data_IF_967177477602
#
_entry.id   IF_967177477602
#
_cell.length_a   1.000
_cell.length_b   1.000
_cell.length_c   1.000
_cell.angle_alpha   90.00
_cell.angle_beta   90.00
_cell.angle_gamma   90.00
#
_symmetry.space_group_name_H-M   'P 1'
#
loop_
_entity.id
_entity.type
_entity.pdbx_description
1 polymer ?
#
# COMPACT_ATOMS: atom_id res chain seq x y z
N UNK A 1 -70.74 -29.51 17.83
CA UNK A 1 -70.65 -30.00 19.45
C UNK A 1 -69.79 -29.68 20.44
N UNK A 2 -69.31 -28.88 20.83
CA UNK A 2 -68.31 -29.07 21.79
C UNK A 2 -68.13 -29.75 22.78
N UNK A 3 -67.47 -30.88 22.93
CA UNK A 3 -67.59 -32.18 23.70
C UNK A 3 -67.48 -31.94 25.43
N UNK A 4 -68.28 -32.22 26.60
CA UNK A 4 -68.13 -31.50 27.51
C UNK A 4 -66.60 -31.97 28.44
N UNK A 5 -65.75 -32.74 27.87
CA UNK A 5 -63.78 -32.32 27.87
C UNK A 5 -63.70 -31.33 27.25
N UNK A 6 -64.01 -30.50 26.16
CA UNK A 6 -63.69 -29.69 25.59
C UNK A 6 -63.68 -28.30 26.41
N UNK A 7 -65.02 -28.24 26.90
CA UNK A 7 -65.52 -26.78 28.11
C UNK A 7 -64.49 -27.65 29.54
N UNK A 8 -64.24 -28.19 29.92
CA UNK A 8 -63.38 -28.58 30.85
C UNK A 8 -62.14 -27.97 30.63
N UNK A 9 -61.46 -28.16 29.68
CA UNK A 9 -60.03 -28.12 28.96
C UNK A 9 -60.03 -26.41 29.35
N UNK A 10 -61.38 -25.59 28.28
CA UNK A 10 -61.35 -24.20 27.98
C UNK A 10 -61.34 -23.73 29.86
N UNK A 11 -61.97 -24.26 30.95
CA UNK A 11 -61.93 -23.74 32.00
C UNK A 11 -60.70 -23.90 32.99
N UNK A 12 -60.03 -24.83 32.69
CA UNK A 12 -58.57 -24.93 33.20
C UNK A 12 -57.21 -24.02 32.42
N UNK A 13 -57.66 -24.11 31.63
CA UNK A 13 -56.71 -23.20 30.58
C UNK A 13 -56.28 -21.90 31.16
N UNK A 14 -58.17 -20.87 31.35
CA UNK A 14 -58.56 -19.94 31.50
C UNK A 14 -58.15 -19.67 33.12
N UNK A 15 -58.79 -20.78 33.80
CA UNK A 15 -57.54 -20.48 34.87
C UNK A 15 -55.91 -20.31 35.40
N UNK A 16 -55.71 -21.16 34.57
CA UNK A 16 -54.15 -21.08 34.70
C UNK A 16 -53.65 -19.38 34.34
N UNK A 17 -53.78 -19.15 32.93
CA UNK A 17 -53.74 -18.17 32.45
C UNK A 17 -54.15 -16.93 33.32
N UNK A 18 -54.89 -16.59 34.06
CA UNK A 18 -55.42 -15.83 35.53
C UNK A 18 -54.15 -15.85 36.59
N UNK A 19 -54.00 -17.24 36.89
CA UNK A 19 -52.76 -17.13 37.60
C UNK A 19 -51.54 -16.75 37.27
N UNK A 20 -51.37 -16.84 35.44
CA UNK A 20 -49.97 -16.33 35.21
C UNK A 20 -49.94 -14.71 34.62
N UNK A 21 -51.24 -14.23 34.93
CA UNK A 21 -51.16 -13.07 35.13
C UNK A 21 -50.94 -12.07 35.85
N UNK A 22 -51.13 -12.87 37.22
CA UNK A 22 -50.73 -12.23 38.33
C UNK A 22 -49.44 -12.09 39.11
N UNK A 23 -48.33 -13.12 38.13
CA UNK A 23 -46.71 -13.45 38.49
C UNK A 23 -46.02 -12.25 37.65
N UNK A 24 -45.27 -10.98 38.14
CA UNK A 24 -44.86 -9.67 37.73
C UNK A 24 -43.42 -10.78 37.35
N UNK A 25 -43.46 -10.70 35.57
CA UNK A 25 -42.01 -11.11 34.89
C UNK A 25 -41.34 -10.39 34.76
N UNK A 26 -39.94 -10.50 35.88
CA UNK A 26 -39.05 -9.10 35.52
C UNK A 26 -38.55 -8.80 34.30
N UNK A 27 -38.56 -7.95 34.11
CA UNK A 27 -38.13 -7.07 32.85
C UNK A 27 -36.02 -7.90 32.33
N UNK A 28 -36.64 -8.40 31.10
CA UNK A 28 -35.39 -8.83 30.57
C UNK A 28 -33.66 -7.90 30.36
N UNK A 29 -33.18 -7.65 30.51
CA UNK A 29 -32.00 -6.75 30.52
C UNK A 29 -31.81 -6.61 29.02
N UNK A 30 -31.98 -5.46 28.29
CA UNK A 30 -32.10 -4.73 27.40
C UNK A 30 -30.75 -4.70 26.77
N UNK A 31 -29.87 -5.74 26.06
CA UNK A 31 -28.91 -5.34 25.75
C UNK A 31 -28.56 -4.01 24.89
N UNK A 32 -27.47 -2.93 25.82
CA UNK A 32 -27.46 -1.80 25.40
C UNK A 32 -26.16 -1.96 24.55
N UNK A 33 -26.71 -1.93 23.04
CA UNK A 33 -25.96 -1.80 21.67
C UNK A 33 -25.20 -0.44 22.30
N UNK A 34 -23.79 -0.31 22.37
CA UNK A 34 -23.12 0.44 22.93
C UNK A 34 -22.67 0.99 21.11
N UNK A 35 -23.45 2.10 20.40
CA UNK A 35 -23.01 2.60 19.40
C UNK A 35 -22.07 3.57 19.58
N UNK A 36 -21.03 3.00 19.94
CA UNK A 36 -19.88 3.58 20.36
C UNK A 36 -18.91 3.22 19.17
N UNK A 37 -18.84 3.16 17.98
CA UNK A 37 -17.53 3.08 17.10
C UNK A 37 -16.49 3.61 17.14
N UNK A 38 -15.70 2.96 18.16
CA UNK A 38 -14.31 3.79 18.47
C UNK A 38 -13.36 4.09 17.52
N UNK A 39 -13.59 5.41 17.10
CA UNK A 39 -12.92 6.45 16.24
C UNK A 39 -11.30 6.18 16.38
N UNK A 40 -11.06 5.82 17.42
CA UNK A 40 -9.54 5.16 17.50
C UNK A 40 -8.63 4.27 16.58
N UNK A 41 -9.62 3.31 15.83
CA UNK A 41 -9.35 2.28 15.01
C UNK A 41 -8.83 2.78 13.62
N UNK A 42 -10.11 3.61 13.09
CA UNK A 42 -9.79 4.53 11.65
C UNK A 42 -8.85 5.07 11.60
N UNK A 43 -8.69 6.14 13.24
CA UNK A 43 -7.60 6.94 13.41
C UNK A 43 -5.87 6.25 12.88
N UNK A 44 -6.20 5.27 13.90
CA UNK A 44 -4.79 4.82 13.98
C UNK A 44 -4.40 4.29 12.34
N UNK A 45 -5.03 3.81 11.88
CA UNK A 45 -4.86 3.22 9.93
C UNK A 45 -4.73 4.23 9.43
N UNK A 46 -5.27 5.38 9.42
CA UNK A 46 -5.08 6.53 8.32
C UNK A 46 -3.48 7.44 9.14
N UNK A 47 -3.28 7.28 10.18
CA UNK A 47 -1.91 7.52 10.61
C UNK A 47 -0.56 7.00 10.34
N UNK A 48 -0.80 5.36 9.86
CA UNK A 48 0.29 4.37 9.86
C UNK A 48 -0.04 4.76 8.37
N UNK A 49 -0.83 4.99 7.37
CA UNK A 49 -1.10 4.96 5.57
C UNK A 49 0.00 6.35 5.78
N UNK A 50 -0.52 7.78 6.11
CA UNK A 50 0.33 8.94 5.71
C UNK A 50 1.58 8.89 6.60
N UNK A 51 2.45 7.88 7.58
CA UNK A 51 3.59 7.79 7.62
C UNK A 51 4.32 6.64 6.45
N UNK A 52 3.38 5.55 6.23
CA UNK A 52 4.87 4.70 5.12
C UNK A 52 4.24 5.67 3.85
N UNK A 53 3.35 6.44 3.14
CA UNK A 53 3.51 6.99 2.64
C UNK A 53 4.50 8.42 2.49
N UNK A 54 4.98 9.08 3.62
CA UNK A 54 5.86 9.75 3.55
C UNK A 54 7.31 9.26 3.74
N UNK A 55 7.46 7.89 4.36
CA UNK A 55 8.49 6.88 4.13
C UNK A 55 8.79 6.41 2.87
N UNK A 56 8.25 6.32 1.61
CA UNK A 56 8.45 5.90 -0.03
C UNK A 56 8.48 7.59 -0.42
N UNK A 57 7.76 8.28 0.11
CA UNK A 57 7.59 9.22 -0.92
C UNK A 57 8.61 10.55 -1.04
N UNK A 58 10.03 9.71 -0.65
CA UNK A 58 11.44 10.37 -1.05
C UNK A 58 11.84 10.14 -1.84
N UNK A 59 11.97 10.78 -2.92
CA UNK A 59 12.34 10.63 -4.15
C UNK A 59 13.71 10.10 -4.17
N UNK A 60 13.27 8.95 -5.21
CA UNK A 60 14.61 8.35 -5.71
C UNK A 60 15.30 9.62 -6.38
N UNK A 61 16.43 10.70 -6.28
CA UNK A 61 17.11 11.44 -6.42
C UNK A 61 17.53 10.57 -7.64
N UNK A 62 16.83 11.15 -8.65
CA UNK A 62 17.43 10.48 -10.06
C UNK A 62 18.81 10.35 -10.14
N UNK A 63 19.63 9.74 -10.11
CA UNK A 63 21.11 9.65 -10.50
C UNK A 63 21.55 10.64 -11.33
N UNK A 64 21.37 11.65 -11.24
CA UNK A 64 22.39 12.10 -12.60
C UNK A 64 23.54 11.66 -12.54
N UNK A 65 24.04 10.45 -13.34
CA UNK A 65 24.67 10.16 -13.75
C UNK A 65 25.79 11.49 -14.34
N UNK A 66 26.25 12.32 -13.93
CA UNK A 66 27.27 13.13 -14.52
C UNK A 66 28.08 11.95 -14.58
N UNK A 67 27.95 11.82 -16.09
CA UNK A 67 28.94 9.98 -16.31
C UNK A 67 30.10 10.63 -16.67
N UNK A 68 31.01 11.39 -16.09
CA UNK A 68 32.31 11.93 -16.22
C UNK A 68 33.19 11.21 -17.43
N UNK A 69 33.06 11.40 -18.71
CA UNK A 69 33.61 10.50 -19.64
C UNK A 69 35.25 11.16 -19.54
N UNK A 70 35.91 10.21 -19.80
CA UNK A 70 37.17 10.30 -19.81
C UNK A 70 37.75 9.94 -21.56
N UNK A 71 38.20 10.86 -22.16
CA UNK A 71 38.73 10.77 -23.66
C UNK A 71 39.93 10.48 -23.31
N UNK A 72 40.66 9.54 -24.23
CA UNK A 72 42.15 9.75 -23.98
C UNK A 72 42.62 9.37 -25.39
N UNK A 73 43.17 10.54 -26.41
CA UNK A 73 43.25 10.65 -27.59
C UNK A 73 45.20 10.30 -27.50
N UNK A 74 45.38 9.71 -28.69
CA UNK A 74 46.77 9.73 -28.92
C UNK A 74 47.26 10.41 -30.61
N UNK A 75 47.95 11.71 -29.98
CA UNK A 75 47.78 12.59 -31.42
C UNK A 75 49.49 12.37 -31.86
N UNK A 76 49.96 12.84 -32.57
CA UNK A 76 51.42 12.47 -33.37
C UNK A 76 51.65 13.53 -33.66
N UNK A 77 52.71 14.43 -33.39
CA UNK A 77 53.27 16.00 -33.72
C UNK A 77 53.70 15.84 -35.22
N UNK A 78 54.21 17.26 -35.60
CA UNK A 78 55.08 17.39 -36.46
C UNK A 78 56.72 16.46 -36.46
N UNK A 79 57.02 16.42 -35.09
CA UNK A 79 57.99 16.13 -35.15
C UNK A 79 57.89 14.30 -35.20
N UNK A 80 56.54 13.97 -35.46
CA UNK A 80 57.18 12.11 -35.07
C UNK A 80 57.22 11.70 -33.67
N UNK A 81 56.56 12.76 -32.61
CA UNK A 81 56.44 12.36 -31.41
C UNK A 81 55.02 12.13 -31.14
N UNK A 82 54.46 10.91 -30.10
CA UNK A 82 53.35 10.53 -29.86
C UNK A 82 53.13 11.39 -28.45
N UNK A 83 51.69 11.46 -28.81
CA UNK A 83 51.68 12.69 -27.31
C UNK A 83 50.16 12.09 -26.68
N UNK A 84 49.57 11.91 -25.27
CA UNK A 84 48.70 11.53 -25.04
C UNK A 84 48.40 12.37 -24.64
N UNK A 85 46.54 12.92 -24.48
CA UNK A 85 45.80 13.93 -24.81
C UNK A 85 44.45 13.32 -24.15
N UNK A 86 43.95 14.12 -22.77
CA UNK A 86 42.88 13.77 -21.93
C UNK A 86 42.07 14.59 -21.96
N UNK A 87 41.26 14.07 -22.36
CA UNK A 87 39.94 15.22 -22.19
C UNK A 87 38.54 14.48 -21.54
N UNK A 88 38.14 15.50 -20.73
CA UNK A 88 36.73 14.89 -19.62
C UNK A 88 35.90 15.85 -20.03
N UNK A 89 34.77 14.97 -20.90
CA UNK A 89 33.24 15.52 -21.10
C UNK A 89 32.19 14.98 -20.62
N UNK A 90 31.09 15.37 -20.76
CA UNK A 90 29.81 15.18 -20.00
C UNK A 90 29.03 14.45 -20.70
N UNK A 91 29.54 14.44 -22.54
CA UNK A 91 28.64 14.39 -23.92
C UNK A 91 29.68 13.71 -24.27
N UNK A 92 29.47 12.38 -25.39
CA UNK A 92 29.54 12.11 -26.27
C UNK A 92 28.87 11.44 -27.64
N UNK A 93 28.74 12.08 -28.44
CA UNK A 93 27.71 12.17 -29.20
C UNK A 93 27.74 10.95 -30.35
N UNK A 94 29.12 10.41 -30.10
CA UNK A 94 28.95 9.10 -31.47
C UNK A 94 30.65 8.40 -30.75
N UNK A 95 30.44 7.20 -30.83
CA UNK A 95 31.83 6.37 -30.26
C UNK A 95 31.96 5.83 -31.59
N UNK A 96 32.76 6.14 -32.18
CA UNK A 96 33.64 5.35 -33.94
C UNK A 96 35.02 4.54 -33.15
N UNK A 97 34.61 3.42 -33.58
CA UNK A 97 35.78 2.47 -32.64
C UNK A 97 37.27 2.93 -33.59
N UNK A 98 38.74 2.62 -32.58
CA UNK A 98 39.90 3.61 -32.93
C UNK A 98 40.61 2.49 -34.05
N UNK A 99 39.69 1.50 -34.14
CA UNK A 99 40.31 0.19 -35.18
C UNK A 99 40.07 0.72 -36.52
N UNK A 100 38.89 1.03 -36.88
CA UNK A 100 39.05 1.59 -38.04
C UNK A 100 39.63 2.05 -38.75
N UNK A 101 40.71 2.98 -38.72
CA UNK A 101 41.82 3.43 -39.31
C UNK A 101 42.57 2.30 -39.69
N UNK A 102 42.81 1.28 -39.07
CA UNK A 102 43.56 0.18 -39.14
C UNK A 102 43.29 -0.82 -40.29
N UNK A 103 41.77 -1.17 -40.39
CA UNK A 103 41.41 -1.79 -41.28
C UNK A 103 41.20 -1.26 -42.65
N UNK A 104 41.72 -0.76 -42.98
CA UNK A 104 42.00 0.42 -44.17
C UNK A 104 42.82 0.53 -45.95
N UNK A 105 44.04 -0.07 -44.42
CA UNK A 105 45.64 -0.36 -44.99
C UNK A 105 45.32 -1.64 -45.68
N UNK A 106 44.80 -2.13 -46.61
CA UNK A 106 45.62 -3.36 -47.39
C UNK A 106 44.45 -2.68 -48.80
#
# INVERSE_FOLDING_TARGET
MKTEHDKEIESFFAQLKEKDNEIQIPDFPKAKRQRSVNWWIPLGIAASLVMAAWFFARDEAVQSLEQDVIIITLEEKPNHELQFKIERTSELESWESPTSSLLNEF
#
